data_IF_445985431395
#
_entry.id   IF_445985431395
#
_cell.length_a   1.000
_cell.length_b   1.000
_cell.length_c   1.000
_cell.angle_alpha   90.00
_cell.angle_beta   90.00
_cell.angle_gamma   90.00
#
_symmetry.space_group_name_H-M   'P 1'
#
loop_
_entity.id
_entity.type
_entity.pdbx_description
1 polymer ?
#
# COMPACT_ATOMS: atom_id res chain seq x y z
N UNK A 1 -4.05 31.50 -7.07
CA UNK A 1 -5.49 30.81 -7.08
C UNK A 1 -5.38 29.10 -7.10
N UNK A 2 -4.21 28.42 -8.11
CA UNK A 2 -3.88 27.67 -8.98
C UNK A 2 -3.41 26.41 -7.92
N UNK A 3 -2.65 27.20 -6.97
CA UNK A 3 -1.89 26.56 -5.42
C UNK A 3 -3.00 26.10 -4.78
N UNK A 4 -4.39 26.57 -4.09
CA UNK A 4 -4.82 26.56 -3.16
C UNK A 4 -5.85 25.03 -3.78
N UNK A 5 -6.09 25.63 -5.43
CA UNK A 5 -7.53 24.44 -5.91
C UNK A 5 -6.44 22.97 -6.16
N UNK A 6 -5.15 22.77 -5.81
CA UNK A 6 -4.40 21.46 -6.67
C UNK A 6 -3.81 21.17 -4.64
N UNK A 7 -4.10 21.96 -3.86
CA UNK A 7 -3.92 21.57 -2.44
C UNK A 7 -5.09 21.26 -1.71
N UNK A 8 -6.29 21.50 -1.91
CA UNK A 8 -7.63 21.35 -1.88
C UNK A 8 -7.81 19.61 -1.18
N UNK A 9 -7.45 18.69 -2.04
CA UNK A 9 -7.57 17.36 -1.32
C UNK A 9 -6.92 16.98 -0.51
N UNK A 10 -5.60 17.65 -0.06
CA UNK A 10 -4.82 16.99 1.09
C UNK A 10 -5.42 17.83 2.10
N UNK A 11 -6.14 18.94 2.45
CA UNK A 11 -6.27 19.28 3.21
C UNK A 11 -7.92 18.83 3.37
N UNK A 12 -8.84 18.01 2.79
CA UNK A 12 -9.53 17.42 3.42
C UNK A 12 -8.79 16.20 4.11
N UNK A 13 -8.13 15.38 3.39
CA UNK A 13 -7.81 14.14 3.97
C UNK A 13 -6.90 14.94 5.52
N UNK A 14 -6.85 15.71 5.64
CA UNK A 14 -5.90 16.36 7.03
C UNK A 14 -7.15 16.42 8.09
N UNK A 15 -8.28 16.72 7.31
CA UNK A 15 -9.63 16.90 8.55
C UNK A 15 -9.91 15.81 9.60
N UNK A 16 -9.65 14.42 9.08
CA UNK A 16 -9.84 12.93 9.27
C UNK A 16 -8.85 12.73 10.12
N UNK A 17 -9.35 12.79 11.58
CA UNK A 17 -8.43 13.05 12.76
C UNK A 17 -8.00 11.74 12.92
N UNK A 18 -8.35 10.18 12.73
CA UNK A 18 -8.22 8.70 12.86
C UNK A 18 -6.64 8.72 11.45
N UNK A 19 -5.68 8.10 11.93
CA UNK A 19 -4.67 7.71 10.95
C UNK A 19 -4.47 6.79 10.70
N UNK A 20 -5.53 5.91 11.16
CA UNK A 20 -5.63 4.85 10.21
C UNK A 20 -6.15 5.07 9.03
N UNK A 21 -7.56 5.80 8.89
CA UNK A 21 -8.87 6.39 8.00
C UNK A 21 -7.51 7.24 6.78
N UNK A 22 -6.86 7.76 7.07
CA UNK A 22 -6.14 8.20 6.68
C UNK A 22 -4.88 7.79 5.97
N UNK A 23 -4.46 6.66 6.38
CA UNK A 23 -3.60 5.65 5.54
C UNK A 23 -4.45 4.81 4.38
N UNK A 24 -5.44 4.42 5.06
CA UNK A 24 -6.33 3.56 3.78
C UNK A 24 -6.15 4.74 3.17
N UNK A 25 -6.78 6.35 2.73
CA UNK A 25 -6.60 6.93 1.57
C UNK A 25 -5.75 7.49 1.00
N UNK A 26 -5.04 7.44 1.37
CA UNK A 26 -3.64 7.77 0.83
C UNK A 26 -2.76 6.35 0.57
N UNK A 27 -3.62 5.13 1.18
CA UNK A 27 -3.14 4.06 0.17
C UNK A 27 -3.68 3.82 -1.24
N UNK A 28 -5.14 4.21 -1.08
CA UNK A 28 -5.42 3.85 -2.24
C UNK A 28 -4.97 5.17 -3.87
N UNK A 29 -4.55 6.25 -2.92
CA UNK A 29 -3.89 7.37 -4.04
C UNK A 29 -2.61 6.82 -4.57
N UNK A 30 -1.56 5.71 -3.38
CA UNK A 30 -0.31 5.41 -3.54
C UNK A 30 -0.53 4.43 -4.46
N UNK A 31 -1.39 3.46 -4.42
CA UNK A 31 -1.87 2.17 -5.77
C UNK A 31 -1.86 2.98 -7.02
N UNK A 32 -2.92 3.79 -7.00
CA UNK A 32 -3.34 4.70 -8.11
C UNK A 32 -2.17 5.48 -9.36
N UNK A 33 -1.18 6.05 -8.40
CA UNK A 33 -0.42 7.41 -8.87
C UNK A 33 1.21 5.82 -9.25
N UNK A 34 0.96 4.41 -8.52
CA UNK A 34 1.87 3.56 -8.71
C UNK A 34 1.26 2.91 -10.64
N UNK A 35 0.20 2.65 -10.38
CA UNK A 35 -0.47 2.43 -11.43
C UNK A 35 -0.53 3.03 -12.78
N UNK A 36 -0.66 4.53 -12.26
CA UNK A 36 -0.12 5.33 -13.39
C UNK A 36 1.07 5.54 -13.73
N UNK A 37 2.00 5.10 -12.83
CA UNK A 37 3.36 5.59 -13.34
C UNK A 37 3.79 4.17 -14.44
N UNK A 38 2.97 3.04 -13.87
CA UNK A 38 3.20 1.82 -15.11
C UNK A 38 2.95 1.78 -16.07
N UNK A 39 1.74 2.49 -16.43
CA UNK A 39 0.94 2.55 -17.48
C UNK A 39 1.88 4.37 -18.51
N UNK A 40 2.36 4.77 -17.52
CA UNK A 40 2.90 6.05 -18.31
C UNK A 40 4.15 5.33 -18.67
N UNK A 41 4.80 4.66 -18.51
CA UNK A 41 5.91 4.06 -18.49
C UNK A 41 5.80 3.19 -20.08
N UNK A 42 4.67 2.20 -19.98
CA UNK A 42 4.42 1.70 -21.07
C UNK A 42 4.43 2.44 -22.32
N UNK A 43 3.16 3.42 -22.24
CA UNK A 43 2.72 4.52 -23.00
C UNK A 43 4.07 4.86 -23.40
N UNK A 44 5.13 5.62 -22.85
CA UNK A 44 6.20 6.05 -23.71
C UNK A 44 7.42 4.84 -24.63
N UNK A 45 7.23 3.48 -24.34
CA UNK A 45 7.70 2.39 -25.00
C UNK A 45 8.57 1.72 -24.12
N UNK A 46 8.48 1.93 -22.92
CA UNK A 46 9.46 0.71 -21.83
C UNK A 46 9.10 -0.25 -21.89
N UNK A 47 9.84 -1.43 -21.97
CA UNK A 47 9.17 -2.89 -21.65
C UNK A 47 9.01 -3.14 -20.31
N UNK A 48 8.00 -4.17 -20.24
CA UNK A 48 7.13 -3.95 -19.31
C UNK A 48 7.97 -4.07 -17.80
N UNK A 49 8.97 -4.70 -17.84
CA UNK A 49 9.86 -5.38 -16.87
C UNK A 49 10.36 -4.17 -16.49
N UNK A 50 10.95 -3.38 -17.46
CA UNK A 50 11.59 -1.91 -16.74
C UNK A 50 10.56 -0.96 -16.18
N UNK A 51 9.15 -0.77 -17.28
CA UNK A 51 8.28 -0.07 -16.31
C UNK A 51 7.51 -0.25 -14.95
N UNK A 52 7.64 -1.73 -14.82
CA UNK A 52 7.00 -2.28 -12.99
C UNK A 52 8.58 -2.07 -12.39
N UNK A 53 9.71 -2.30 -13.06
CA UNK A 53 10.61 -1.57 -11.82
C UNK A 53 10.49 -0.07 -11.43
N UNK A 54 10.97 0.62 -12.38
CA UNK A 54 10.60 2.46 -12.49
C UNK A 54 9.14 2.41 -11.76
N UNK A 55 8.04 2.10 -11.73
CA UNK A 55 7.19 2.48 -11.33
C UNK A 55 6.94 1.94 -9.85
N UNK A 56 7.67 0.89 -9.53
CA UNK A 56 7.98 0.44 -8.33
C UNK A 56 8.38 1.26 -6.95
N UNK A 57 10.09 1.50 -7.48
CA UNK A 57 10.91 2.57 -7.47
C UNK A 57 10.06 3.77 -7.10
N UNK A 58 9.55 4.16 -7.77
CA UNK A 58 9.11 5.42 -7.56
C UNK A 58 8.36 5.76 -7.20
N UNK A 59 7.00 4.76 -6.84
CA UNK A 59 5.84 4.54 -6.40
C UNK A 59 6.24 4.02 -4.63
N UNK A 60 7.13 3.59 -4.24
CA UNK A 60 7.47 3.40 -2.99
C UNK A 60 8.29 4.71 -2.29
N UNK A 61 8.64 5.57 -3.08
CA UNK A 61 9.41 6.78 -2.79
C UNK A 61 8.14 8.05 -2.43
N UNK A 62 7.66 8.12 -3.32
CA UNK A 62 6.33 8.60 -3.18
C UNK A 62 5.24 8.25 -2.03
N UNK A 63 5.26 6.92 -1.80
CA UNK A 63 4.82 5.95 -0.61
C UNK A 63 5.31 6.63 0.55
N UNK A 64 6.17 6.36 1.07
CA UNK A 64 7.38 6.95 2.00
C UNK A 64 6.61 8.57 2.03
N UNK A 65 6.91 9.15 1.24
CA UNK A 65 6.37 10.94 0.82
C UNK A 65 5.15 11.56 1.82
N UNK A 66 4.10 10.62 1.03
CA UNK A 66 2.73 10.47 1.19
C UNK A 66 2.38 10.22 2.81
N UNK A 67 2.63 9.06 2.60
CA UNK A 67 2.25 8.58 4.20
C UNK A 67 3.21 9.09 5.54
N UNK A 68 4.25 9.62 5.45
CA UNK A 68 5.09 10.34 6.07
C UNK A 68 4.72 11.65 6.19
N UNK A 69 4.06 12.21 5.28
CA UNK A 69 3.51 13.59 5.51
C UNK A 69 2.33 14.18 5.64
N UNK A 70 1.58 13.20 4.84
CA UNK A 70 -0.17 13.31 5.15
C UNK A 70 -0.83 12.43 6.14
N UNK A 71 -0.12 11.26 6.59
CA UNK A 71 -0.39 10.19 7.70
C UNK A 71 0.11 10.74 9.11
N UNK A 72 1.20 10.80 9.05
CA UNK A 72 1.89 10.38 10.52
C UNK A 72 2.39 11.93 10.61
N UNK A 73 2.42 13.21 9.70
CA UNK A 73 3.26 14.42 10.04
C UNK A 73 4.23 14.44 9.96
N UNK A 74 5.04 13.28 9.41
CA UNK A 74 6.86 13.58 9.78
C UNK A 74 7.21 13.89 8.06
N UNK A 75 7.86 15.25 8.18
CA UNK A 75 8.87 15.51 7.14
C UNK A 75 10.03 14.70 6.75
N UNK A 76 10.88 14.35 7.80
CA UNK A 76 11.98 13.75 7.91
C UNK A 76 12.57 12.59 6.50
N UNK A 77 13.56 12.89 5.86
CA UNK A 77 14.30 11.89 4.89
C UNK A 77 14.88 10.99 5.55
N UNK A 78 15.26 10.68 7.11
CA UNK A 78 16.41 10.20 7.50
C UNK A 78 15.74 8.40 7.98
N UNK A 79 14.34 8.60 7.46
CA UNK A 79 13.27 7.47 7.89
C UNK A 79 13.14 6.37 6.95
N UNK A 80 13.83 6.90 5.41
CA UNK A 80 13.39 6.35 4.45
C UNK A 80 14.17 5.00 4.57
N UNK A 81 15.29 4.41 5.22
CA UNK A 81 15.77 3.33 5.40
C UNK A 81 14.91 2.06 6.36
N UNK A 82 14.39 2.96 7.50
CA UNK A 82 13.44 2.00 8.30
C UNK A 82 12.25 1.65 7.59
N UNK A 83 11.67 2.71 6.60
CA UNK A 83 10.74 2.54 5.49
C UNK A 83 10.87 1.19 5.19
N UNK A 84 12.07 1.18 4.25
CA UNK A 84 12.04 0.07 3.17
C UNK A 84 12.88 -1.28 4.34
N UNK A 85 12.91 -1.10 5.54
CA UNK A 85 13.00 -2.62 6.59
C UNK A 85 11.33 -3.08 6.86
N UNK A 86 10.91 -2.04 7.04
CA UNK A 86 9.18 -2.21 7.68
C UNK A 86 8.41 -3.31 5.86
N UNK A 87 9.06 -2.35 5.23
CA UNK A 87 7.93 -3.07 3.64
C UNK A 87 8.72 -4.21 2.96
N UNK A 88 9.81 -4.58 3.57
CA UNK A 88 10.69 -5.73 3.59
C UNK A 88 10.02 -6.81 4.50
N UNK A 89 10.37 -6.37 5.72
CA UNK A 89 9.19 -7.02 6.59
C UNK A 89 7.79 -7.43 6.43
N UNK A 90 7.35 -6.40 6.05
CA UNK A 90 5.76 -6.99 5.44
C UNK A 90 5.73 -7.83 4.22
N UNK A 91 6.67 -7.61 3.45
CA UNK A 91 6.87 -8.67 2.28
C UNK A 91 6.88 -10.12 2.87
N UNK A 92 7.58 -10.28 3.65
CA UNK A 92 8.38 -11.82 4.39
C UNK A 92 6.87 -12.43 5.01
N UNK A 93 5.93 -11.54 5.69
CA UNK A 93 4.62 -12.05 6.32
C UNK A 93 3.85 -12.03 5.21
N UNK A 94 3.60 -11.10 4.12
CA UNK A 94 2.62 -11.22 3.21
C UNK A 94 2.51 -13.10 2.35
N UNK A 95 4.18 -12.98 2.03
CA UNK A 95 4.47 -14.38 1.41
C UNK A 95 3.88 -15.44 2.66
N UNK A 96 3.88 -15.82 3.69
CA UNK A 96 3.86 -16.52 4.57
C UNK A 96 2.39 -16.55 4.67
N UNK A 97 1.69 -15.75 4.93
CA UNK A 97 -0.12 -15.32 4.58
C UNK A 97 -0.72 -16.01 3.75
N UNK A 98 -0.30 -15.86 2.26
CA UNK A 98 -0.50 -16.69 1.08
C UNK A 98 -0.04 -18.29 1.43
N UNK A 99 0.99 -18.53 1.63
CA UNK A 99 1.50 -20.20 2.31
C UNK A 99 0.36 -20.39 2.90
N UNK A 100 0.05 -20.23 3.71
CA UNK A 100 -1.04 -20.36 5.19
C UNK A 100 -2.87 -20.42 4.27
N UNK A 101 -3.00 -19.82 3.58
CA UNK A 101 -3.72 -19.59 3.02
C UNK A 101 -4.33 -20.66 2.02
N UNK A 102 -3.56 -20.57 1.05
CA UNK A 102 -3.25 -21.83 0.08
C UNK A 102 -3.32 -23.30 0.86
N UNK A 103 -2.77 -23.57 2.19
CA UNK A 103 -2.71 -24.73 2.74
C UNK A 103 -4.23 -24.96 3.69
N UNK A 104 -4.83 -23.85 3.91
CA UNK A 104 -5.90 -24.06 4.80
C UNK A 104 -7.18 -23.96 4.30
N UNK A 105 -7.36 -24.04 3.01
CA UNK A 105 -8.94 -23.97 1.95
C UNK A 105 -9.55 -23.33 2.20
N UNK A 106 -9.34 -22.23 2.84
CA UNK A 106 -10.08 -21.26 3.13
C UNK A 106 -10.51 -20.57 1.69
N UNK A 107 -9.50 -19.93 1.21
CA UNK A 107 -9.97 -19.35 -0.48
C UNK A 107 -11.08 -20.45 -1.34
N UNK A 108 -11.00 -21.69 -1.21
CA UNK A 108 -11.97 -22.17 -1.83
C UNK A 108 -12.90 -22.62 -1.35
N UNK A 109 -13.56 -22.21 -0.06
CA UNK A 109 -14.79 -22.26 0.77
C UNK A 109 -15.27 -20.68 -0.28
N UNK A 110 -14.31 -20.09 -0.06
CA UNK A 110 -15.22 -17.86 -0.39
C UNK A 110 -15.30 -18.37 -1.89
N UNK A 111 -14.53 -18.89 -2.68
CA UNK A 111 -14.81 -19.00 -4.18
C UNK A 111 -16.21 -20.04 -4.54
N UNK A 112 -16.27 -20.93 -3.37
CA UNK A 112 -17.63 -21.55 -3.80
C UNK A 112 -18.82 -20.93 -3.32
N UNK A 113 -18.85 -20.19 -2.78
CA UNK A 113 -20.05 -19.09 -2.63
C UNK A 113 -20.73 -18.65 -4.21
N UNK A 114 -21.99 -18.41 -4.51
CA UNK A 114 -22.81 -18.32 -5.28
C UNK A 114 -22.47 -17.07 -5.93
N UNK A 115 -22.18 -16.22 -5.09
CA UNK A 115 -21.70 -14.44 -5.93
C UNK A 115 -20.83 -14.85 -6.45
N UNK A 116 -19.73 -15.98 -6.25
CA UNK A 116 -18.40 -15.85 -6.94
C UNK A 116 -18.23 -17.01 -8.42
N UNK A 117 -19.10 -17.17 -8.05
CA UNK A 117 -19.13 -18.36 -9.09
C UNK A 117 -19.12 -17.66 -10.57
N UNK A 118 -19.20 -16.49 -11.16
CA UNK A 118 -19.51 -15.79 -12.43
C UNK A 118 -17.55 -15.28 -12.65
N UNK A 119 -16.56 -15.77 -11.61
CA UNK A 119 -15.11 -15.86 -11.79
C UNK A 119 -14.57 -16.93 -12.54
N UNK A 120 -15.18 -18.22 -12.14
CA UNK A 120 -14.71 -19.42 -12.99
C UNK A 120 -15.48 -18.89 -14.81
N UNK A 121 -16.02 -18.51 -14.53
CA UNK A 121 -16.60 -18.23 -16.20
C UNK A 121 -15.32 -17.01 -16.91
N UNK A 122 -14.45 -16.43 -16.28
CA UNK A 122 -13.38 -15.86 -16.88
C UNK A 122 -12.66 -16.77 -17.47
N UNK A 123 -11.58 -16.16 -18.77
CA UNK A 123 -10.58 -16.65 -19.47
C UNK A 123 -9.53 -16.50 -18.87
N UNK A 124 -9.44 -17.36 -17.66
CA UNK A 124 -8.27 -16.74 -16.60
C UNK A 124 -7.97 -17.78 -16.27
N UNK A 125 -6.36 -18.29 -16.12
CA UNK A 125 -6.07 -19.61 -15.41
C UNK A 125 -6.46 -19.45 -14.12
N UNK A 126 -7.07 -20.73 -13.41
CA UNK A 126 -7.72 -21.25 -12.30
C UNK A 126 -6.32 -21.05 -11.12
N UNK A 127 -4.95 -21.10 -11.65
CA UNK A 127 -4.40 -21.05 -10.63
C UNK A 127 -3.81 -19.76 -10.26
N UNK A 128 -3.79 -18.77 -11.10
CA UNK A 128 -3.08 -17.64 -11.32
C UNK A 128 -4.66 -16.36 -10.62
N UNK A 129 -6.21 -17.12 -10.98
CA UNK A 129 -6.64 -16.20 -10.26
C UNK A 129 -7.14 -16.57 -9.14
N UNK A 130 -6.55 -17.81 -8.15
CA UNK A 130 -6.76 -18.04 -6.68
C UNK A 130 -5.54 -17.55 -6.21
N UNK A 131 -4.05 -17.07 -6.78
CA UNK A 131 -3.38 -16.52 -6.40
C UNK A 131 -4.12 -14.56 -6.44
N UNK A 132 -4.30 -14.16 -7.35
CA UNK A 132 -4.80 -12.85 -7.19
C UNK A 132 -5.76 -13.20 -6.27
N UNK A 133 -6.60 -14.03 -6.01
CA UNK A 133 -7.69 -13.45 -4.48
C UNK A 133 -7.35 -13.68 -3.67
N UNK A 134 -6.39 -14.89 -3.43
CA UNK A 134 -5.63 -14.60 -2.19
C UNK A 134 -4.58 -13.07 -1.81
N UNK A 135 -3.88 -13.03 -2.94
CA UNK A 135 -3.45 -11.19 -3.20
C UNK A 135 -4.87 -10.29 -2.54
N UNK A 136 -5.92 -10.41 -3.04
CA UNK A 136 -7.35 -9.55 -2.71
C UNK A 136 -7.50 -10.00 -0.97
N UNK A 137 -7.32 -10.96 -0.12
CA UNK A 137 -7.93 -11.27 1.23
C UNK A 137 -6.54 -10.63 1.85
N UNK A 138 -5.27 -10.96 1.72
CA UNK A 138 -4.24 -10.55 2.65
C UNK A 138 -4.13 -9.41 2.43
N UNK A 139 -4.38 -8.40 1.71
CA UNK A 139 -3.88 -7.05 1.62
C UNK A 139 -4.87 -6.03 2.79
N UNK A 140 -5.81 -6.47 3.48
CA UNK A 140 -6.25 -5.62 4.47
C UNK A 140 -5.43 -6.33 5.88
N UNK A 141 -5.03 -7.55 5.90
CA UNK A 141 -4.19 -7.74 7.50
C UNK A 141 -2.69 -7.14 6.93
N UNK A 142 -1.83 -7.17 6.02
CA UNK A 142 -1.26 -6.21 5.52
C UNK A 142 -1.20 -5.16 5.64
N UNK A 143 -2.22 -4.34 5.38
CA UNK A 143 -2.21 -2.96 5.11
C UNK A 143 -2.65 -2.58 6.78
N UNK A 144 -3.04 -3.44 7.75
CA UNK A 144 -2.70 -2.96 9.05
C UNK A 144 -1.52 -3.30 9.96
N UNK A 145 -0.82 -4.11 9.26
CA UNK A 145 0.61 -4.64 9.79
C UNK A 145 1.38 -3.31 9.54
N UNK A 146 1.66 -3.02 8.07
CA UNK A 146 2.24 -1.95 7.45
C UNK A 146 1.98 -0.74 8.24
N UNK A 147 0.47 -0.72 8.36
CA UNK A 147 0.22 0.90 9.25
C UNK A 147 0.79 0.90 10.77
N UNK A 148 0.62 -0.52 11.25
CA UNK A 148 1.19 -0.68 12.59
C UNK A 148 2.57 -0.44 12.82
N UNK A 149 3.47 -1.44 11.82
CA UNK A 149 4.90 -0.95 12.03
C UNK A 149 5.70 0.56 11.61
N UNK A 150 4.86 1.17 10.42
CA UNK A 150 5.31 2.56 10.36
C UNK A 150 4.88 3.63 11.40
N UNK A 151 3.73 3.20 12.38
CA UNK A 151 3.32 3.99 13.75
C UNK A 151 4.28 3.84 14.54
N UNK A 152 5.49 2.30 14.64
CA UNK A 152 5.90 2.13 15.57
C UNK A 152 7.15 2.13 16.02
N UNK A 153 7.68 2.16 14.54
CA UNK A 153 9.38 1.79 14.14
C UNK A 153 9.71 3.00 13.33
N UNK A 154 8.93 3.62 12.09
CA UNK A 154 9.77 4.63 11.12
C UNK A 154 9.11 6.25 11.94
N UNK A 155 7.66 6.12 11.87
CA UNK A 155 6.95 7.67 12.69
C UNK A 155 7.23 7.60 13.75
N UNK A 156 7.93 7.63 14.46
CA UNK A 156 7.97 7.50 16.07
C UNK A 156 7.93 9.20 16.41
N UNK A 157 6.54 9.23 16.95
CA UNK A 157 5.90 10.84 17.71
C UNK A 157 7.85 11.07 18.82
N UNK A 158 8.46 11.87 18.05
CA UNK A 158 9.55 12.71 18.98
C UNK A 158 8.83 13.26 20.30
N UNK A 159 9.12 12.70 21.38
CA UNK A 159 7.73 13.56 22.76
C UNK A 159 9.33 15.01 22.86
N UNK A 160 8.79 15.84 22.34
CA UNK A 160 9.12 17.38 22.29
C UNK A 160 8.73 17.41 24.26
N UNK A 161 9.68 17.09 25.04
CA UNK A 161 9.44 17.19 26.32
C UNK A 161 10.96 17.04 26.52
N UNK A 162 11.39 17.89 26.53
CA UNK A 162 12.97 17.95 27.30
C UNK A 162 13.88 18.97 26.11
N UNK A 163 13.75 20.18 26.12
CA UNK A 163 14.06 21.18 26.00
C UNK A 163 13.02 22.69 27.59
N UNK A 164 12.89 21.84 28.44
CA UNK A 164 12.32 23.36 29.44
C UNK A 164 13.21 22.45 30.58
N UNK A 165 14.46 23.02 30.47
CA UNK A 165 15.14 22.91 31.93
C UNK A 165 15.95 24.02 31.99
#
# INVERSE_FOLDING_TARGET
MLQKILLYPITLIWKIENKLIRFLFVGALNTAVGYFLFLFFIWIGLHYSLSLLFSQIIGVLFNYKTTGYIVFENKSNKLLFHFFIVYGLVYLVNVLELYLLGHSGLYECILSSDSLQFIHSLPINQDKLSDAIGQAIVVLPNSLLVFYLNKKFVFQKKDTKAKEK
#
